data_IF_280040504706
#
_entry.id   IF_280040504706
#
_cell.length_a   1.000
_cell.length_b   1.000
_cell.length_c   1.000
_cell.angle_alpha   90.00
_cell.angle_beta   90.00
_cell.angle_gamma   90.00
#
_symmetry.space_group_name_H-M   'P 1'
#
loop_
_entity.id
_entity.type
_entity.pdbx_description
1 polymer ?
#
# COMPACT_ATOMS: atom_id res chain seq x y z
N UNK A 1 25.56 8.19 67.57
CA UNK A 1 26.27 7.33 66.77
C UNK A 1 25.69 7.04 65.05
N UNK A 2 25.18 8.05 64.93
CA UNK A 2 24.64 8.46 63.01
C UNK A 2 24.63 9.38 62.10
N UNK A 3 26.18 9.61 61.98
CA UNK A 3 26.92 10.34 60.86
C UNK A 3 27.42 9.94 59.99
N UNK A 4 28.05 8.40 59.90
CA UNK A 4 28.91 7.49 58.88
C UNK A 4 28.27 7.08 57.94
N UNK A 5 26.52 6.84 57.88
CA UNK A 5 25.91 6.11 56.46
C UNK A 5 26.12 6.90 55.72
N UNK A 6 25.53 8.52 55.62
CA UNK A 6 25.18 9.62 54.33
C UNK A 6 26.11 9.61 53.56
N UNK A 7 27.37 9.76 53.98
CA UNK A 7 28.63 9.89 52.38
C UNK A 7 29.14 8.39 51.89
N UNK A 8 28.77 7.46 52.00
CA UNK A 8 29.32 5.89 51.42
C UNK A 8 27.60 6.47 50.14
N UNK A 9 26.89 6.59 50.46
CA UNK A 9 25.43 6.19 49.18
C UNK A 9 25.72 7.52 48.26
N UNK A 10 25.98 8.21 48.26
CA UNK A 10 26.52 9.53 47.31
C UNK A 10 27.16 9.03 45.77
N UNK A 11 28.40 8.41 45.93
CA UNK A 11 28.79 7.89 44.81
C UNK A 11 28.00 6.68 44.27
N UNK A 12 27.43 6.01 44.62
CA UNK A 12 26.55 5.05 43.93
C UNK A 12 25.45 5.15 43.15
N UNK A 13 24.77 6.15 44.10
CA UNK A 13 23.70 7.19 43.22
C UNK A 13 23.86 7.36 41.73
N UNK A 14 25.53 8.33 41.73
CA UNK A 14 25.77 8.73 40.50
C UNK A 14 26.50 7.99 39.40
N UNK A 15 26.98 6.28 40.08
CA UNK A 15 27.36 5.65 39.11
C UNK A 15 26.13 4.92 38.25
N UNK A 16 25.16 4.56 38.98
CA UNK A 16 23.80 4.15 38.50
C UNK A 16 23.29 5.11 37.52
N UNK A 17 23.58 6.25 36.98
CA UNK A 17 22.56 7.12 36.43
C UNK A 17 24.11 7.75 35.27
N UNK A 18 25.46 7.05 35.83
CA UNK A 18 25.85 7.46 34.58
C UNK A 18 26.06 6.14 33.26
N UNK A 19 25.52 4.85 34.35
CA UNK A 19 25.13 3.37 33.30
C UNK A 19 24.47 4.12 32.32
N UNK A 20 22.84 4.73 32.91
CA UNK A 20 22.02 5.15 31.88
C UNK A 20 22.42 5.76 30.87
N UNK A 21 23.90 6.99 31.38
CA UNK A 21 23.77 8.09 30.56
C UNK A 21 25.07 7.44 28.92
N UNK A 22 25.50 5.97 29.61
CA UNK A 22 26.37 5.72 28.44
C UNK A 22 25.60 4.33 27.77
N UNK A 23 24.64 4.67 27.30
CA UNK A 23 23.67 3.75 26.47
C UNK A 23 23.41 4.86 25.41
N UNK A 24 23.95 5.89 25.40
CA UNK A 24 23.49 7.17 23.96
C UNK A 24 24.32 6.21 22.91
N UNK A 25 23.79 6.08 21.73
CA UNK A 25 24.32 5.94 20.39
C UNK A 25 25.23 5.16 20.16
N UNK A 26 23.82 3.73 19.96
CA UNK A 26 23.70 2.36 19.10
C UNK A 26 22.37 2.85 18.77
N UNK A 27 22.41 3.36 16.96
CA UNK A 27 21.39 3.43 16.34
C UNK A 27 20.34 2.63 16.57
N UNK A 28 19.25 2.19 16.56
CA UNK A 28 18.68 1.11 16.53
C UNK A 28 18.63 0.18 15.48
N UNK A 29 18.91 -0.86 15.26
CA UNK A 29 18.72 -1.48 13.62
C UNK A 29 17.41 -1.02 13.04
N UNK A 30 16.51 -0.92 13.65
CA UNK A 30 14.67 -0.13 13.42
C UNK A 30 15.47 1.19 12.72
N UNK A 31 16.08 2.09 13.79
CA UNK A 31 16.07 3.47 13.04
C UNK A 31 17.08 3.40 11.56
N UNK A 32 18.03 2.92 12.11
CA UNK A 32 19.44 2.71 10.70
C UNK A 32 18.40 2.19 9.81
N UNK A 33 17.71 1.43 9.68
CA UNK A 33 16.65 0.86 8.55
C UNK A 33 16.10 2.05 7.67
N UNK A 34 15.51 2.66 8.88
CA UNK A 34 14.47 3.86 8.58
C UNK A 34 15.07 4.63 8.08
N UNK A 35 16.48 5.47 8.63
CA UNK A 35 17.30 6.48 8.03
C UNK A 35 17.72 6.57 6.72
N UNK A 36 18.25 4.87 6.27
CA UNK A 36 18.63 4.43 5.31
C UNK A 36 17.60 4.80 4.03
N UNK A 37 16.57 3.85 4.53
CA UNK A 37 15.23 3.83 3.92
C UNK A 37 14.67 5.10 3.11
N UNK A 38 14.65 6.15 4.23
CA UNK A 38 14.07 7.68 4.11
C UNK A 38 15.12 8.36 3.11
N UNK A 39 16.69 7.98 3.19
CA UNK A 39 17.08 8.99 2.39
C UNK A 39 16.94 8.13 1.21
N UNK A 40 17.02 7.25 0.49
CA UNK A 40 17.07 6.43 -0.41
C UNK A 40 15.77 7.07 -1.05
N UNK A 41 14.51 6.59 -1.02
CA UNK A 41 13.23 7.06 -0.86
C UNK A 41 12.50 8.76 -1.07
N UNK A 42 13.00 9.22 0.05
CA UNK A 42 12.22 10.70 0.32
C UNK A 42 12.53 11.22 -0.81
N UNK A 43 13.31 11.52 -1.80
CA UNK A 43 13.55 12.67 -2.88
C UNK A 43 11.80 11.95 -4.32
N UNK A 44 11.89 10.76 -3.64
CA UNK A 44 10.70 10.24 -5.14
C UNK A 44 9.45 10.45 -4.15
N UNK A 45 9.61 10.20 -2.68
CA UNK A 45 8.43 10.46 -2.17
C UNK A 45 7.76 11.56 -1.99
N UNK A 46 8.39 12.90 -2.12
CA UNK A 46 8.31 14.07 -2.21
C UNK A 46 7.69 14.63 -3.23
N UNK A 47 8.40 14.04 -4.30
CA UNK A 47 8.21 14.60 -6.01
C UNK A 47 6.85 13.95 -6.02
N UNK A 48 6.29 12.75 -5.73
CA UNK A 48 5.02 12.28 -5.92
C UNK A 48 3.85 12.60 -5.42
N UNK A 49 4.24 12.68 -3.59
CA UNK A 49 3.49 13.42 -2.53
C UNK A 49 3.37 15.31 -2.86
N UNK A 50 3.81 15.84 -3.82
CA UNK A 50 4.11 17.42 -3.72
C UNK A 50 3.04 17.82 -3.52
N UNK A 51 2.54 19.00 -3.01
CA UNK A 51 0.84 19.78 -2.98
C UNK A 51 1.32 20.02 -4.22
N UNK A 52 0.10 20.37 -4.78
CA UNK A 52 -0.98 21.02 -5.99
C UNK A 52 -0.74 22.27 -5.87
N UNK A 53 0.17 23.24 -7.15
CA UNK A 53 0.13 24.71 -6.43
C UNK A 53 -1.21 25.24 -6.04
N UNK A 54 -0.91 25.84 -4.74
CA UNK A 54 -1.99 26.81 -3.87
C UNK A 54 -3.07 25.76 -3.32
N UNK A 55 -2.96 24.62 -2.78
CA UNK A 55 -3.79 23.49 -2.31
C UNK A 55 -2.52 22.26 -1.08
N UNK A 56 -2.76 21.72 -0.01
CA UNK A 56 -2.51 21.20 0.47
C UNK A 56 -2.41 19.30 -0.21
N UNK A 57 -3.22 19.60 -1.12
CA UNK A 57 -3.81 18.02 -1.91
C UNK A 57 -2.62 17.61 -2.83
N UNK A 58 -2.01 16.37 -2.60
CA UNK A 58 -0.86 15.77 -3.17
C UNK A 58 -1.58 15.66 -4.84
N UNK A 59 -0.89 16.21 -5.84
CA UNK A 59 -0.88 16.46 -7.18
C UNK A 59 -0.94 14.89 -7.73
N UNK A 60 -0.01 13.89 -7.08
CA UNK A 60 -0.65 12.35 -7.87
C UNK A 60 -1.92 12.15 -7.49
N UNK A 61 -2.32 12.15 -6.56
CA UNK A 61 -3.89 11.79 -6.13
C UNK A 61 -4.37 12.34 -7.04
N UNK A 62 -4.40 13.59 -7.72
CA UNK A 62 -5.64 14.45 -8.26
C UNK A 62 -5.72 13.46 -9.97
N UNK A 63 -4.64 13.35 -10.37
CA UNK A 63 -4.10 12.57 -11.42
C UNK A 63 -4.29 11.21 -11.65
N UNK A 64 -4.77 10.29 -10.39
CA UNK A 64 -4.78 9.14 -9.98
C UNK A 64 -6.83 8.92 -10.50
N UNK A 65 -7.38 9.62 -9.62
CA UNK A 65 -8.65 10.07 -10.07
C UNK A 65 -9.16 10.97 -11.09
N UNK A 66 -8.46 11.60 -12.10
CA UNK A 66 -8.71 12.48 -12.84
C UNK A 66 -8.55 11.10 -14.30
N UNK A 67 -7.49 10.20 -14.37
CA UNK A 67 -7.42 9.01 -15.16
C UNK A 67 -8.61 8.08 -15.22
N UNK A 68 -8.96 7.90 -13.51
CA UNK A 68 -9.66 6.67 -13.24
C UNK A 68 -11.14 6.95 -13.57
N UNK A 69 -11.60 8.45 -13.40
CA UNK A 69 -12.55 8.91 -14.18
C UNK A 69 -13.36 8.71 -15.56
N UNK A 70 -11.78 9.27 -16.31
CA UNK A 70 -11.78 9.27 -17.47
C UNK A 70 -12.01 7.87 -18.30
N UNK A 71 -11.26 6.20 -17.50
CA UNK A 71 -11.64 5.65 -18.08
C UNK A 71 -12.95 4.82 -17.49
N UNK A 72 -12.99 5.57 -16.12
CA UNK A 72 -14.52 4.96 -15.84
C UNK A 72 -15.75 5.35 -17.48
N UNK A 73 -15.43 6.40 -17.37
CA UNK A 73 -16.35 7.29 -18.47
C UNK A 73 -16.48 6.69 -19.75
N UNK A 74 -15.40 6.60 -20.36
CA UNK A 74 -14.77 5.78 -21.72
C UNK A 74 -14.97 4.55 -22.21
N UNK A 75 -14.69 3.59 -20.71
CA UNK A 75 -15.67 2.31 -20.76
C UNK A 75 -17.00 1.82 -20.55
N UNK A 76 -17.58 2.57 -20.39
CA UNK A 76 -18.81 2.86 -19.95
C UNK A 76 -19.31 2.34 -18.94
N UNK A 77 -18.70 2.68 -17.68
CA UNK A 77 -19.08 2.51 -16.37
C UNK A 77 -18.84 0.68 -15.88
N UNK A 78 -17.65 0.07 -16.56
CA UNK A 78 -17.36 -0.91 -16.88
C UNK A 78 -17.34 -1.91 -15.50
N UNK A 79 -17.15 -1.43 -14.61
CA UNK A 79 -17.36 -1.75 -12.86
C UNK A 79 -18.73 -1.97 -12.83
N UNK A 80 -19.62 -1.63 -13.04
CA UNK A 80 -21.09 -2.04 -12.59
C UNK A 80 -21.48 -2.99 -13.73
N UNK A 81 -21.58 -2.54 -15.33
CA UNK A 81 -21.90 -3.44 -16.09
C UNK A 81 -21.81 -4.85 -16.16
N UNK A 82 -20.09 -5.22 -15.98
CA UNK A 82 -19.46 -6.56 -16.09
C UNK A 82 -19.35 -7.38 -14.37
N UNK A 83 -19.79 -6.52 -13.39
CA UNK A 83 -19.46 -7.02 -12.02
C UNK A 83 -20.22 -8.46 -11.96
N UNK A 84 -21.29 -8.74 -13.02
CA UNK A 84 -22.10 -10.38 -12.49
C UNK A 84 -21.41 -11.00 -13.88
N UNK A 85 -21.21 -10.54 -14.88
CA UNK A 85 -19.75 -11.36 -15.28
C UNK A 85 -18.78 -11.87 -14.77
N UNK A 86 -18.07 -11.34 -13.79
CA UNK A 86 -17.04 -11.05 -13.64
C UNK A 86 -17.17 -12.28 -12.41
N UNK A 87 -18.16 -12.22 -11.83
CA UNK A 87 -18.31 -13.55 -10.87
C UNK A 87 -18.62 -14.85 -11.32
N UNK A 88 -19.56 -15.02 -12.64
CA UNK A 88 -19.62 -16.45 -13.20
C UNK A 88 -18.25 -16.64 -13.68
N UNK A 89 -17.33 -15.57 -14.17
CA UNK A 89 -16.10 -16.39 -14.67
C UNK A 89 -15.29 -17.20 -13.43
N UNK A 90 -15.82 -16.54 -12.31
CA UNK A 90 -14.66 -16.83 -11.53
C UNK A 90 -15.10 -17.82 -10.26
N UNK A 91 -16.43 -17.93 -11.02
CA UNK A 91 -17.04 -19.42 -10.61
C UNK A 91 -16.98 -20.66 -11.31
N UNK A 92 -16.68 -20.65 -12.51
CA UNK A 92 -16.22 -21.48 -13.11
C UNK A 92 -17.21 -21.78 -14.62
N UNK A 93 -18.05 -20.84 -14.51
CA UNK A 93 -19.65 -21.05 -15.04
C UNK A 93 -19.36 -20.71 -17.18
N UNK A 94 -18.13 -20.42 -17.09
CA UNK A 94 -17.07 -19.88 -18.35
C UNK A 94 -15.40 -21.04 -18.48
N UNK A 95 -14.94 -21.85 -17.52
CA UNK A 95 -13.79 -22.53 -17.65
C UNK A 95 -13.99 -23.95 -18.50
N UNK A 96 -13.38 -23.63 -20.20
CA UNK A 96 -13.09 -24.56 -20.54
C UNK A 96 -12.16 -25.16 -20.37
N UNK A 97 -12.17 -26.63 -20.73
CA UNK A 97 -10.51 -27.77 -20.12
C UNK A 97 -10.10 -27.50 -21.25
N UNK A 98 -9.77 -26.61 -22.56
CA UNK A 98 -9.23 -26.62 -24.05
C UNK A 98 -8.45 -24.95 -23.65
N UNK A 99 -9.27 -24.08 -22.66
CA UNK A 99 -8.50 -22.80 -22.55
C UNK A 99 -6.95 -22.68 -22.61
N UNK A 100 -6.56 -22.34 -23.20
CA UNK A 100 -4.78 -21.93 -22.92
C UNK A 100 -4.67 -21.12 -21.44
N UNK A 101 -4.61 -21.47 -20.40
CA UNK A 101 -4.22 -21.21 -19.20
C UNK A 101 -3.80 -22.49 -18.20
N UNK A 102 -2.73 -22.03 -17.30
CA UNK A 102 -1.53 -23.07 -16.39
C UNK A 102 -2.51 -23.03 -15.17
N UNK A 103 -3.26 -21.55 -14.92
CA UNK A 103 -3.92 -21.76 -13.47
C UNK A 103 -5.65 -21.22 -13.65
N UNK A 104 -6.27 -21.59 -12.66
CA UNK A 104 -7.82 -21.48 -12.72
C UNK A 104 -8.46 -19.98 -12.71
N UNK A 105 -9.19 -19.45 -13.27
CA UNK A 105 -9.68 -18.00 -12.69
C UNK A 105 -9.50 -17.15 -11.48
N UNK A 106 -9.86 -18.48 -10.73
CA UNK A 106 -10.44 -18.12 -8.70
C UNK A 106 -8.45 -18.55 -8.71
N UNK A 107 -7.98 -19.46 -8.88
CA UNK A 107 -6.40 -19.42 -8.59
C UNK A 107 -5.85 -17.66 -9.38
N UNK A 108 -6.19 -17.61 -10.31
CA UNK A 108 -5.60 -16.57 -11.04
C UNK A 108 -5.62 -14.84 -9.48
N UNK A 109 -7.31 -15.14 -9.68
CA UNK A 109 -7.71 -14.20 -8.77
C UNK A 109 -6.99 -14.01 -7.16
N UNK A 110 -6.95 -15.06 -6.87
CA UNK A 110 -6.38 -15.48 -5.09
C UNK A 110 -5.14 -14.68 -5.18
N UNK A 111 -4.39 -15.75 -6.03
CA UNK A 111 -3.04 -14.70 -6.45
C UNK A 111 -2.98 -13.23 -6.49
N UNK A 112 -3.98 -12.67 -7.42
CA UNK A 112 -3.62 -11.13 -7.14
C UNK A 112 -4.38 -10.35 -5.85
N UNK A 113 -5.30 -11.25 -5.36
CA UNK A 113 -6.10 -10.83 -4.14
C UNK A 113 -4.98 -10.86 -2.87
N UNK A 114 -4.36 -11.67 -3.20
CA UNK A 114 -3.08 -11.92 -1.89
C UNK A 114 -2.25 -11.05 -2.09
N UNK A 115 -1.48 -10.28 -3.03
CA UNK A 115 -0.65 -9.35 -3.28
C UNK A 115 -1.43 -8.32 -2.50
N UNK A 116 -2.64 -7.85 -2.43
CA UNK A 116 -3.41 -6.47 -2.35
C UNK A 116 -4.14 -6.45 -1.43
N UNK A 117 -4.38 -7.13 -0.67
CA UNK A 117 -5.01 -7.35 0.75
C UNK A 117 -4.40 -7.75 1.73
N UNK A 118 -3.45 -6.94 2.67
CA UNK A 118 -2.95 -7.25 3.79
C UNK A 118 -3.16 -6.13 5.06
N UNK A 119 -2.19 -6.43 6.05
CA UNK A 119 -2.42 -5.96 7.24
C UNK A 119 -2.30 -4.24 7.16
N UNK A 120 -1.84 -3.97 6.44
CA UNK A 120 -1.51 -2.59 5.98
C UNK A 120 -2.43 -1.82 5.52
N UNK A 121 -3.44 -2.10 4.70
CA UNK A 121 -4.79 -2.11 3.93
C UNK A 121 -5.94 -1.82 5.29
N UNK A 122 -6.00 -2.50 6.35
CA UNK A 122 -6.94 -3.06 7.38
C UNK A 122 -6.16 -1.71 8.43
N UNK A 123 -4.96 -1.73 8.60
CA UNK A 123 -4.31 -0.50 9.50
C UNK A 123 -4.71 0.98 8.95
N UNK A 124 -4.00 1.15 7.43
CA UNK A 124 -4.26 1.80 6.60
C UNK A 124 -5.74 2.67 6.57
N UNK A 125 -6.42 2.10 6.92
CA UNK A 125 -8.38 2.31 6.84
C UNK A 125 -9.19 2.94 8.19
N UNK A 126 -8.14 2.20 9.20
CA UNK A 126 -8.18 2.37 10.57
C UNK A 126 -7.58 3.81 10.81
N UNK A 127 -6.68 4.30 10.18
CA UNK A 127 -6.03 5.43 10.48
C UNK A 127 -6.26 6.35 9.32
N UNK A 128 -6.70 6.45 8.06
CA UNK A 128 -7.41 7.07 7.35
C UNK A 128 -8.58 7.92 8.03
N UNK A 129 -9.67 6.91 8.92
CA UNK A 129 -10.62 7.24 9.30
C UNK A 129 -10.75 7.90 10.67
N UNK A 130 -9.10 7.69 11.20
CA UNK A 130 -8.88 8.33 12.80
C UNK A 130 -8.48 9.83 12.37
N UNK A 131 -8.16 10.33 11.13
CA UNK A 131 -7.52 11.34 10.83
C UNK A 131 -8.45 12.33 9.86
N UNK A 132 -9.60 11.47 8.95
CA UNK A 132 -10.30 12.01 8.56
C UNK A 132 -11.48 12.12 8.66
N UNK A 133 -12.30 11.51 9.71
CA UNK A 133 -13.51 11.17 10.79
C UNK A 133 -14.23 10.35 9.62
N UNK A 134 -15.86 10.45 9.61
CA UNK A 134 -16.25 9.34 9.42
C UNK A 134 -17.01 9.52 8.40
N UNK A 135 -16.46 10.95 7.15
CA UNK A 135 -16.78 10.73 6.03
C UNK A 135 -15.83 10.46 5.45
N UNK A 136 -14.45 10.04 5.95
CA UNK A 136 -13.24 9.35 4.76
C UNK A 136 -13.64 7.83 3.94
N UNK A 137 -14.44 7.42 4.91
CA UNK A 137 -15.01 5.87 4.23
C UNK A 137 -15.97 6.02 2.98
N UNK A 138 -16.78 6.95 2.93
CA UNK A 138 -17.51 7.14 1.43
C UNK A 138 -17.02 7.60 0.26
N UNK A 139 -15.97 8.21 0.59
CA UNK A 139 -14.35 8.52 -0.29
C UNK A 139 -13.59 7.61 -0.43
N UNK A 140 -13.42 6.57 0.25
CA UNK A 140 -12.46 4.84 0.19
C UNK A 140 -13.27 4.44 -0.66
N UNK A 141 -14.18 4.14 -0.59
CA UNK A 141 -15.13 3.45 -1.22
C UNK A 141 -16.19 3.99 -2.54
N UNK A 142 -15.68 5.25 -3.00
CA UNK A 142 -15.80 5.60 -4.02
C UNK A 142 -14.44 5.61 -5.19
N UNK A 143 -13.68 5.85 -4.53
CA UNK A 143 -11.54 5.62 -4.75
C UNK A 143 -12.05 4.41 -5.21
N UNK A 144 -12.06 3.40 -4.50
CA UNK A 144 -12.14 1.92 -4.71
C UNK A 144 -13.08 1.47 -5.99
N UNK A 145 -14.26 2.07 -5.85
CA UNK A 145 -14.93 1.74 -7.14
C UNK A 145 -14.25 2.49 -8.40
N UNK A 146 -13.90 3.81 -8.67
CA UNK A 146 -12.96 4.52 -9.58
C UNK A 146 -11.87 3.59 -9.99
N UNK A 147 -11.10 3.10 -9.16
CA UNK A 147 -9.94 2.16 -9.33
C UNK A 147 -9.83 0.80 -9.54
N UNK A 148 -11.49 0.27 -9.59
CA UNK A 148 -11.40 -0.78 -10.73
C UNK A 148 -11.27 -1.12 -11.59
N UNK A 149 -11.70 0.47 -12.58
CA UNK A 149 -11.77 0.39 -13.89
C UNK A 149 -10.52 0.83 -14.21
N UNK A 150 -9.53 1.54 -13.62
CA UNK A 150 -8.07 1.61 -14.31
C UNK A 150 -7.25 -0.20 -13.67
N UNK A 151 -7.63 -0.92 -12.93
CA UNK A 151 -7.00 -1.84 -12.83
C UNK A 151 -8.05 -2.96 -13.70
N UNK A 152 -8.94 -3.02 -14.49
CA UNK A 152 -9.72 -3.31 -15.33
C UNK A 152 -8.89 -2.94 -16.45
N UNK A 153 -8.67 -1.66 -16.84
CA UNK A 153 -7.75 -1.07 -18.11
C UNK A 153 -6.67 -1.58 -18.26
N UNK A 154 -5.85 -1.83 -17.17
CA UNK A 154 -4.17 -1.94 -16.90
C UNK A 154 -3.78 -3.66 -17.07
N UNK A 155 -4.88 -4.35 -16.70
CA UNK A 155 -4.48 -5.56 -16.66
C UNK A 155 -5.48 -6.22 -18.48
N UNK A 156 -6.00 -5.65 -18.89
CA UNK A 156 -6.63 -6.07 -20.25
C UNK A 156 -5.58 -5.34 -21.34
N UNK A 157 -5.11 -4.03 -21.20
CA UNK A 157 -3.94 -3.62 -21.91
C UNK A 157 -2.59 -4.74 -22.04
N UNK A 158 -2.20 -5.16 -20.56
CA UNK A 158 -1.40 -6.04 -19.90
C UNK A 158 -1.51 -6.99 -21.16
N UNK A 159 -2.28 -7.92 -20.85
CA UNK A 159 -3.21 -9.42 -22.00
C UNK A 159 -2.87 -8.80 -23.47
N UNK A 160 -3.32 -7.89 -23.91
CA UNK A 160 -3.58 -7.41 -25.12
C UNK A 160 -2.27 -7.61 -25.61
N UNK A 161 -0.92 -7.03 -25.14
CA UNK A 161 0.32 -6.20 -25.52
C UNK A 161 1.36 -7.33 -25.20
N UNK A 162 1.10 -8.56 -24.78
CA UNK A 162 1.68 -9.77 -24.05
C UNK A 162 1.93 -10.07 -25.56
N UNK A 163 3.00 -10.51 -25.74
CA UNK A 163 3.94 -11.03 -26.50
C UNK A 163 3.97 -12.66 -26.28
N UNK A 164 3.71 -13.30 -26.92
CA UNK A 164 4.19 -14.96 -26.94
C UNK A 164 5.32 -15.17 -27.80
N UNK A 165 6.61 -15.51 -27.24
CA UNK A 165 7.49 -15.98 -27.97
C UNK A 165 7.57 -17.61 -28.50
N UNK A 166 8.12 -17.57 -29.49
CA UNK A 166 8.37 -19.17 -30.20
C UNK A 166 8.76 -19.94 -29.14
N UNK A 167 9.69 -19.88 -27.97
CA UNK A 167 10.19 -20.82 -26.88
C UNK A 167 9.52 -20.82 -25.84
N UNK A 168 7.75 -20.21 -26.15
CA UNK A 168 6.78 -20.58 -24.97
C UNK A 168 6.82 -19.47 -23.88
N UNK A 169 7.63 -18.79 -23.94
CA UNK A 169 8.00 -17.45 -22.52
C UNK A 169 7.17 -16.14 -23.33
N UNK A 170 6.58 -15.89 -22.22
CA UNK A 170 5.86 -14.87 -22.20
C UNK A 170 5.72 -13.59 -21.69
N UNK A 171 6.07 -12.27 -21.90
CA UNK A 171 6.17 -11.39 -21.82
C UNK A 171 5.25 -10.32 -21.75
#
# INVERSE_FOLDING_TARGET
MSFSKALLVAPLAIAATAGSALAQEAMSLDQRVNETFASLTGPFVNLIFAPFPGTSFPWIVMWLVVAATVFTLYFGFVQLRYFRHAISLVKGDYSDPKDAGEVSHFQALATALSGTVGLGNIAGVAVAIGIGGPGATFWMILAGLLGMASKFTECTLGVKYRNEYPDGTVS
#
